data_IF_055127370059
#
_entry.id   IF_055127370059
#
_cell.length_a   1.000
_cell.length_b   1.000
_cell.length_c   1.000
_cell.angle_alpha   90.00
_cell.angle_beta   90.00
_cell.angle_gamma   90.00
#
_symmetry.space_group_name_H-M   'P 1'
#
loop_
_entity.id
_entity.type
_entity.pdbx_description
1 polymer ?
#
# COMPACT_ATOMS: atom_id res chain seq x y z
N UNK A 1 14.34 -11.12 8.14
CA UNK A 1 13.11 -11.46 7.64
C UNK A 1 12.87 -11.00 7.04
N UNK A 2 12.58 -11.91 5.60
CA UNK A 2 11.90 -11.15 4.48
C UNK A 2 9.98 -10.69 4.56
N UNK A 3 10.17 -9.70 4.61
CA UNK A 3 8.22 -9.50 4.87
C UNK A 3 7.95 -9.73 3.33
N UNK A 4 6.81 -10.79 3.35
CA UNK A 4 6.23 -11.30 2.45
C UNK A 4 5.30 -9.86 1.64
N UNK A 5 5.55 -10.65 0.69
CA UNK A 5 4.33 -9.62 -0.33
C UNK A 5 3.22 -9.41 -0.29
N UNK A 6 2.85 -9.61 0.66
CA UNK A 6 1.33 -9.50 1.42
C UNK A 6 1.62 -8.19 2.13
N UNK A 7 2.47 -8.20 3.38
CA UNK A 7 2.80 -7.71 4.20
C UNK A 7 3.48 -5.94 3.43
N UNK A 8 3.91 -5.87 2.55
CA UNK A 8 4.82 -5.08 1.68
C UNK A 8 3.48 -4.61 0.99
N UNK A 9 2.51 -4.88 0.37
CA UNK A 9 1.74 -4.71 -0.25
C UNK A 9 0.39 -3.30 0.42
N UNK A 10 0.25 -4.10 1.47
CA UNK A 10 -0.58 -3.60 2.94
C UNK A 10 0.33 -2.21 3.15
N UNK A 11 1.72 -2.36 3.59
CA UNK A 11 2.56 -1.21 4.02
C UNK A 11 2.06 -0.43 2.83
N UNK A 12 2.84 -0.56 1.85
CA UNK A 12 2.45 0.61 0.56
C UNK A 12 1.20 1.15 0.48
N UNK A 13 0.06 0.57 0.44
CA UNK A 13 -1.12 1.01 0.19
C UNK A 13 -1.01 2.32 2.11
N UNK A 14 -1.08 1.65 2.73
CA UNK A 14 -0.49 2.55 4.37
C UNK A 14 -0.16 3.80 3.95
N UNK A 15 1.12 3.68 3.43
CA UNK A 15 1.94 4.43 3.03
C UNK A 15 1.48 5.59 1.89
N UNK A 16 0.25 5.63 0.75
CA UNK A 16 -0.08 6.33 -0.36
C UNK A 16 -1.22 6.92 0.49
N UNK A 17 -2.36 6.00 1.58
CA UNK A 17 -3.00 6.38 2.14
C UNK A 17 -2.84 7.89 3.18
N UNK A 18 -1.57 7.70 3.63
CA UNK A 18 -0.74 8.71 4.64
C UNK A 18 -0.60 9.97 3.48
N UNK A 19 0.03 10.09 2.55
CA UNK A 19 0.17 10.75 1.36
C UNK A 19 -0.76 11.52 1.22
N UNK A 20 -1.81 10.52 0.61
CA UNK A 20 -3.31 11.33 -0.15
C UNK A 20 -4.13 12.08 1.38
N UNK A 21 -3.95 11.93 2.80
CA UNK A 21 -4.46 12.87 3.87
C UNK A 21 -3.81 13.83 3.92
N UNK A 22 -2.18 13.70 3.67
CA UNK A 22 -1.79 14.81 3.72
C UNK A 22 -1.90 16.07 2.67
N UNK A 23 -2.69 15.49 1.54
CA UNK A 23 -3.09 16.30 0.45
C UNK A 23 -4.37 16.75 0.80
N UNK A 24 -5.38 16.67 1.71
CA UNK A 24 -6.63 16.64 1.80
C UNK A 24 -7.35 16.01 0.85
N UNK A 25 -7.23 15.18 0.28
CA UNK A 25 -7.88 13.87 -0.62
C UNK A 25 -8.37 12.69 0.00
N UNK A 26 -9.54 12.98 0.78
CA UNK A 26 -10.29 11.79 1.39
C UNK A 26 -10.22 10.72 0.99
N UNK A 27 -11.11 11.36 -0.38
CA UNK A 27 -11.56 9.90 -1.45
C UNK A 27 -9.95 9.04 -1.64
N UNK A 28 -9.09 9.33 -1.98
CA UNK A 28 -7.97 8.75 -2.37
C UNK A 28 -7.20 7.95 -1.28
N UNK A 29 -7.59 8.45 -0.24
CA UNK A 29 -6.70 8.09 1.06
C UNK A 29 -7.59 6.28 1.61
N UNK A 30 -9.45 6.97 1.17
CA UNK A 30 -9.81 5.60 1.94
C UNK A 30 -9.88 4.73 0.80
N UNK A 31 -9.81 5.24 -0.02
CA UNK A 31 -9.42 3.88 -1.43
C UNK A 31 -8.30 2.86 -1.32
N UNK A 32 -7.03 3.79 -0.85
CA UNK A 32 -6.27 3.34 -0.18
C UNK A 32 -5.99 1.98 1.16
N UNK A 33 -6.93 2.86 2.27
CA UNK A 33 -7.24 2.21 3.36
C UNK A 33 -8.01 0.55 3.11
N UNK A 34 -9.09 1.04 2.54
CA UNK A 34 -10.08 -0.10 1.92
C UNK A 34 -9.23 -1.46 0.87
N UNK A 35 -8.44 -1.09 0.20
CA UNK A 35 -7.06 -2.20 -0.02
C UNK A 35 -6.13 -2.76 0.60
N UNK A 36 -5.94 -1.96 1.44
CA UNK A 36 -5.10 -2.73 2.62
C UNK A 36 -5.83 -3.99 3.32
N UNK A 37 -7.10 -3.27 3.64
CA UNK A 37 -7.73 -4.03 4.31
C UNK A 37 -8.41 -5.21 3.70
N UNK A 38 -8.70 -4.97 2.27
CA UNK A 38 -8.83 -6.22 1.18
C UNK A 38 -7.68 -7.51 0.99
N UNK A 39 -6.46 -6.62 1.38
CA UNK A 39 -5.45 -7.79 1.30
C UNK A 39 -5.22 -8.46 2.73
N UNK A 40 -5.49 -7.87 3.83
CA UNK A 40 -5.45 -8.51 5.24
C UNK A 40 -6.59 -9.23 5.31
N UNK A 41 -7.62 -9.10 4.92
CA UNK A 41 -8.89 -10.20 5.08
C UNK A 41 -8.64 -10.97 3.72
N UNK A 42 -7.87 -10.99 3.05
CA UNK A 42 -7.57 -12.09 1.78
C UNK A 42 -8.72 -11.78 0.84
N UNK A 43 -9.34 -10.87 0.50
CA UNK A 43 -9.96 -10.65 -1.08
C UNK A 43 -9.11 -10.31 -1.91
N UNK A 44 -8.29 -9.39 -1.84
CA UNK A 44 -7.30 -9.27 -2.66
C UNK A 44 -6.13 -9.41 -2.87
N UNK A 45 -5.36 -10.23 -3.74
CA UNK A 45 -4.46 -10.05 -3.81
C UNK A 45 -3.31 -9.08 -4.40
N UNK A 46 -2.00 -8.96 -2.94
CA UNK A 46 -1.55 -8.07 -2.42
C UNK A 46 -0.29 -7.54 -4.15
N UNK A 47 -0.36 -6.56 -4.55
CA UNK A 47 0.26 -6.15 -5.98
C UNK A 47 1.45 -5.48 -5.63
N UNK A 48 2.29 -5.75 -5.19
CA UNK A 48 3.51 -4.70 -4.23
C UNK A 48 4.13 -5.02 -5.56
N UNK A 49 4.45 -4.28 -6.62
CA UNK A 49 5.60 -4.03 -7.93
C UNK A 49 6.17 -3.66 -7.26
N UNK A 50 7.52 -4.00 -7.28
CA UNK A 50 9.25 -3.42 -6.54
C UNK A 50 9.70 -1.81 -6.84
N UNK A 51 8.92 -1.16 -8.35
CA UNK A 51 9.08 -0.53 -8.68
C UNK A 51 9.35 1.27 -8.52
N UNK A 52 8.60 1.01 -6.66
CA UNK A 52 8.96 1.71 -5.35
C UNK A 52 10.42 1.36 -5.21
N UNK A 53 11.10 0.52 -5.17
CA UNK A 53 12.23 -0.09 -4.67
C UNK A 53 13.29 0.05 -5.89
N UNK A 54 12.76 -0.43 -6.77
CA UNK A 54 13.32 -0.03 -8.34
C UNK A 54 14.39 1.69 -8.30
N UNK A 55 13.60 2.32 -8.35
CA UNK A 55 13.52 3.65 -8.25
C UNK A 55 14.64 4.58 -6.64
N UNK A 56 14.66 3.68 -5.76
CA UNK A 56 16.02 4.22 -4.90
C UNK A 56 16.86 2.98 -4.71
N UNK A 57 17.95 3.58 -5.93
CA UNK A 57 19.04 3.00 -6.10
C UNK A 57 19.58 2.72 -4.45
N UNK A 58 19.16 2.16 -3.63
CA UNK A 58 20.82 1.82 -2.62
C UNK A 58 20.93 0.67 -2.96
#
# INVERSE_FOLDING_TARGET
>A
MDMNKRDLSIRAYLIEAKYYLGEDNQKRALEYIEDAQAILERRKIGDFEDDYLKNKNI
#
